data_IF_086473375601
#
_entry.id   IF_086473375601
#
_cell.length_a   1.000
_cell.length_b   1.000
_cell.length_c   1.000
_cell.angle_alpha   90.00
_cell.angle_beta   90.00
_cell.angle_gamma   90.00
#
_symmetry.space_group_name_H-M   'P 1'
#
loop_
_entity.id
_entity.type
_entity.pdbx_description
1 polymer ?
#
# COMPACT_ATOMS: atom_id res chain seq x y z
N UNK A 1 2.82 14.12 5.42
CA UNK A 1 2.19 13.48 3.97
C UNK A 1 3.66 14.12 2.86
N UNK A 2 4.36 13.01 2.54
CA UNK A 2 5.31 13.34 1.61
C UNK A 2 4.75 12.68 0.02
N UNK A 3 4.14 13.67 -0.94
CA UNK A 3 3.68 13.18 -2.27
C UNK A 3 4.73 12.93 -2.95
N UNK A 4 4.99 12.14 -3.54
CA UNK A 4 6.14 11.95 -4.84
C UNK A 4 5.87 11.62 -6.05
N UNK A 5 5.84 11.85 -6.93
CA UNK A 5 4.99 11.54 -8.07
C UNK A 5 5.78 11.01 -9.45
N UNK A 6 7.02 10.35 -8.94
CA UNK A 6 7.53 8.98 -9.76
C UNK A 6 8.58 8.24 -9.43
N UNK A 7 9.01 7.47 -9.93
CA UNK A 7 10.25 6.32 -9.50
C UNK A 7 11.25 7.26 -9.99
N UNK A 8 11.78 8.44 -9.83
CA UNK A 8 13.38 8.82 -9.66
C UNK A 8 14.15 9.03 -8.89
N UNK A 9 15.12 9.40 -9.30
CA UNK A 9 16.00 9.96 -7.84
C UNK A 9 15.66 11.02 -7.09
N UNK A 10 14.63 11.57 -7.04
CA UNK A 10 13.50 12.45 -5.90
C UNK A 10 13.51 11.66 -4.97
N UNK A 11 12.29 10.73 -5.58
CA UNK A 11 11.87 9.46 -5.03
C UNK A 11 12.49 8.92 -3.43
N UNK A 12 14.14 8.55 -4.36
CA UNK A 12 14.95 7.65 -3.34
C UNK A 12 15.92 8.66 -2.39
N UNK A 13 15.77 10.30 -2.76
CA UNK A 13 16.21 10.55 -1.86
C UNK A 13 15.29 11.38 -0.89
N UNK A 14 13.80 11.65 -1.18
CA UNK A 14 12.97 11.86 -0.47
C UNK A 14 12.90 10.68 0.96
N UNK A 15 12.87 9.23 0.32
CA UNK A 15 12.21 8.28 1.40
C UNK A 15 13.67 7.81 2.09
N UNK A 16 15.33 8.07 1.63
CA UNK A 16 16.28 7.91 2.59
C UNK A 16 16.32 8.72 3.03
N UNK A 17 15.63 10.46 3.10
CA UNK A 17 15.75 11.47 4.28
C UNK A 17 14.79 10.93 5.54
N UNK A 18 13.51 10.50 5.12
CA UNK A 18 12.39 9.70 6.07
C UNK A 18 12.96 8.91 6.72
N UNK A 19 14.13 7.67 6.52
CA UNK A 19 13.94 6.62 6.80
C UNK A 19 15.06 6.75 7.65
N UNK A 20 16.07 7.76 7.42
CA UNK A 20 17.29 7.57 8.02
C UNK A 20 17.50 8.94 9.54
N UNK A 21 15.91 9.64 9.21
CA UNK A 21 15.89 10.36 10.47
C UNK A 21 15.78 9.92 12.05
N UNK A 22 15.89 10.10 12.81
CA UNK A 22 15.76 9.73 14.35
C UNK A 22 14.58 9.83 14.46
N UNK A 23 13.61 10.19 14.04
CA UNK A 23 12.13 9.98 14.51
C UNK A 23 11.45 9.47 13.38
N UNK A 24 12.03 8.25 12.32
CA UNK A 24 11.58 7.56 11.35
C UNK A 24 10.86 6.78 11.47
N UNK A 25 9.35 7.00 10.45
CA UNK A 25 8.37 6.06 10.99
C UNK A 25 8.59 4.60 11.12
N UNK A 26 7.78 3.97 12.14
CA UNK A 26 7.89 2.67 12.08
C UNK A 26 6.59 1.86 11.11
N UNK A 27 6.19 2.34 10.39
CA UNK A 27 4.63 1.83 9.71
C UNK A 27 4.75 2.48 8.35
N UNK A 28 4.55 2.34 6.74
CA UNK A 28 4.29 2.95 5.35
C UNK A 28 3.25 2.71 5.28
N UNK A 29 1.83 2.84 4.72
CA UNK A 29 0.91 2.83 3.76
C UNK A 29 1.18 3.05 2.50
N UNK A 30 1.40 2.11 0.97
CA UNK A 30 1.49 2.55 0.09
C UNK A 30 0.73 2.31 -0.72
N UNK A 31 0.63 3.17 -2.01
CA UNK A 31 -0.72 3.47 -2.96
C UNK A 31 -0.80 1.76 -3.92
N UNK A 32 0.20 1.33 -3.76
CA UNK A 32 0.24 -0.21 -4.32
C UNK A 32 1.27 -0.80 -4.15
N UNK A 33 0.76 -2.32 -4.68
CA UNK A 33 2.18 -3.22 -4.52
C UNK A 33 3.32 -3.03 -4.74
N UNK A 34 3.48 -2.81 -6.42
CA UNK A 34 4.69 -2.51 -7.06
C UNK A 34 5.69 -1.50 -6.77
N UNK A 35 4.98 0.13 -6.06
CA UNK A 35 5.57 0.44 -4.86
C UNK A 35 6.29 0.21 -3.84
N UNK A 36 5.56 -0.75 -3.49
CA UNK A 36 5.54 -1.21 -2.19
C UNK A 36 6.72 -2.38 -2.06
N UNK A 37 7.10 -2.89 -3.14
CA UNK A 37 8.00 -3.76 -3.87
C UNK A 37 9.27 -3.07 -3.67
N UNK A 38 9.01 -1.97 -4.66
CA UNK A 38 10.44 -0.96 -4.17
C UNK A 38 11.04 0.16 -3.35
N UNK A 39 9.79 0.02 -2.43
CA UNK A 39 10.16 0.40 -0.90
C UNK A 39 10.70 -0.41 0.15
N UNK A 40 10.41 -2.00 -0.75
CA UNK A 40 11.21 -3.13 0.19
C UNK A 40 12.72 -3.39 0.26
N UNK A 41 12.47 -3.49 -1.31
CA UNK A 41 14.18 -3.65 -1.91
C UNK A 41 14.64 -2.20 -1.19
N UNK A 42 14.41 -0.79 -1.00
CA UNK A 42 15.33 -0.04 -0.40
C UNK A 42 15.27 0.15 0.65
N UNK A 43 14.39 -0.31 1.23
CA UNK A 43 14.55 -0.65 2.92
C UNK A 43 16.15 -1.64 3.03
N UNK A 44 15.98 -2.79 2.70
CA UNK A 44 17.20 -3.46 2.32
C UNK A 44 18.45 -3.18 1.95
N UNK A 45 18.76 -1.65 0.81
CA UNK A 45 19.43 -0.75 0.63
C UNK A 45 20.37 -0.16 2.49
N UNK A 46 19.13 0.58 2.75
CA UNK A 46 19.39 1.64 3.87
C UNK A 46 19.51 0.21 5.01
N UNK A 47 19.66 -0.78 5.10
CA UNK A 47 19.97 -1.96 6.25
C UNK A 47 18.82 -2.07 7.29
N UNK A 48 17.61 -1.70 6.67
CA UNK A 48 15.83 -1.54 7.25
C UNK A 48 15.48 -2.91 7.43
N UNK A 49 14.87 -3.67 8.05
CA UNK A 49 14.18 -5.36 7.96
C UNK A 49 12.75 -4.64 8.02
N UNK A 50 12.21 -5.49 7.13
CA UNK A 50 11.07 -5.47 7.02
C UNK A 50 10.80 -6.66 7.54
N UNK A 51 9.40 -7.06 8.48
CA UNK A 51 8.42 -6.03 9.35
C UNK A 51 9.34 -5.09 10.40
N UNK A 52 10.57 -5.41 10.87
CA UNK A 52 11.35 -5.57 12.25
C UNK A 52 11.16 -3.93 12.18
N UNK A 53 11.84 -3.24 11.26
CA UNK A 53 12.00 -1.84 11.58
C UNK A 53 10.88 -1.17 10.81
N UNK A 54 10.35 -1.62 9.89
CA UNK A 54 9.82 -0.90 8.78
C UNK A 54 8.10 -1.89 8.41
N UNK A 55 7.22 -1.78 9.12
CA UNK A 55 5.98 -2.69 8.43
C UNK A 55 5.43 -1.90 7.38
N UNK A 56 4.61 -2.60 6.43
CA UNK A 56 4.69 -2.03 4.93
C UNK A 56 3.20 -2.68 4.50
N UNK A 57 2.14 -1.84 4.66
CA UNK A 57 0.73 -2.37 3.55
C UNK A 57 0.62 -1.25 1.99
N UNK A 58 0.22 -2.38 1.36
CA UNK A 58 0.01 -1.85 0.08
C UNK A 58 -1.51 -2.44 -0.46
N UNK A 59 -1.96 -2.14 -1.90
CA UNK A 59 -3.17 -2.10 -2.26
C UNK A 59 -2.87 -2.91 -3.65
N UNK A 60 -4.05 -3.64 -3.94
CA UNK A 60 -4.12 -4.20 -5.24
C UNK A 60 -4.03 -5.84 -4.95
N UNK A 61 -3.70 -6.71 -3.99
CA UNK A 61 -3.39 -7.74 -3.68
C UNK A 61 -3.12 -9.02 -5.02
N UNK A 62 -1.83 -7.67 -5.77
CA UNK A 62 -1.22 -8.69 -7.24
C UNK A 62 0.03 -9.91 -7.07
N UNK A 63 0.12 -10.21 -7.95
CA UNK A 63 0.92 -11.11 -7.67
C UNK A 63 2.41 -10.86 -6.94
N UNK A 64 2.73 -9.57 -7.47
CA UNK A 64 3.93 -8.83 -6.54
C UNK A 64 3.78 -8.68 -4.94
N UNK A 65 2.38 -8.97 -4.46
CA UNK A 65 2.58 -8.95 -3.21
C UNK A 65 3.09 -10.52 -2.25
N UNK A 66 2.34 -11.46 -3.52
CA UNK A 66 3.10 -12.70 -2.86
C UNK A 66 4.34 -13.55 -3.04
N UNK A 67 5.12 -12.67 -4.41
CA UNK A 67 6.31 -13.06 -4.88
C UNK A 67 7.43 -12.58 -3.93
N UNK A 68 7.64 -11.61 -3.01
CA UNK A 68 7.99 -10.76 -1.86
C UNK A 68 8.57 -11.70 -1.17
N UNK A 69 9.65 -11.47 -0.19
CA UNK A 69 10.01 -11.95 1.11
C UNK A 69 10.75 -10.94 1.58
N UNK A 70 9.93 -10.28 3.24
CA UNK A 70 8.54 -10.96 3.39
C UNK A 70 7.83 -11.06 2.48
N UNK A 71 6.07 -11.39 2.46
CA UNK A 71 5.17 -11.22 1.94
C UNK A 71 4.42 -10.21 2.24
N UNK A 72 3.71 -9.15 1.44
CA UNK A 72 3.18 -7.93 1.74
C UNK A 72 1.60 -8.14 2.05
N UNK A 73 1.60 -7.92 3.47
CA UNK A 73 0.08 -7.72 3.61
C UNK A 73 -0.49 -6.32 3.11
N UNK A 74 -1.50 -6.29 2.19
CA UNK A 74 -2.40 -5.62 1.56
C UNK A 74 -4.06 -5.61 1.03
N UNK A 75 -4.37 -4.45 0.84
CA UNK A 75 -5.71 -4.79 0.50
C UNK A 75 -6.16 -5.25 -0.52
N UNK A 76 -7.20 -6.20 -0.61
CA UNK A 76 -7.47 -6.35 -2.03
C UNK A 76 -8.81 -5.87 -2.35
N UNK A 77 -8.60 -4.80 -3.37
CA UNK A 77 -10.18 -4.66 -3.71
C UNK A 77 -10.56 -4.69 -4.79
N UNK A 78 -10.81 -5.88 -4.85
CA UNK A 78 -11.39 -6.86 -5.53
C UNK A 78 -11.52 -6.42 -6.94
N UNK A 79 -10.10 -6.48 -7.60
CA UNK A 79 -10.54 -5.65 -9.33
C UNK A 79 -11.12 -6.41 -10.12
N UNK A 80 -11.68 -7.64 -10.41
CA UNK A 80 -12.65 -8.43 -11.26
C UNK A 80 -13.93 -8.11 -11.02
N UNK A 81 -14.88 -7.96 -9.63
CA UNK A 81 -15.86 -7.72 -9.58
C UNK A 81 -16.06 -6.05 -9.53
N UNK A 82 -14.79 -5.17 -9.67
CA UNK A 82 -14.68 -3.81 -9.93
C UNK A 82 -15.42 -3.75 -11.13
N UNK A 83 -14.24 -4.44 -12.02
CA UNK A 83 -14.51 -4.03 -13.56
C UNK A 83 -15.93 -4.78 -13.92
N UNK A 84 -16.33 -5.73 -13.22
CA UNK A 84 -17.58 -6.37 -13.88
C UNK A 84 -18.51 -5.02 -13.53
N UNK A 85 -18.56 -4.70 -12.32
CA UNK A 85 -19.61 -3.48 -12.17
C UNK A 85 -19.36 -2.10 -13.42
N UNK A 86 -17.87 -1.63 -13.68
CA UNK A 86 -18.13 -0.54 -14.50
C UNK A 86 -18.39 -1.00 -15.65
N UNK A 87 -18.26 -2.26 -16.48
CA UNK A 87 -18.88 -3.23 -17.46
C UNK A 87 -20.31 -2.55 -17.60
N UNK A 88 -20.68 -3.31 -16.41
CA UNK A 88 -22.40 -3.08 -16.58
C UNK A 88 -22.58 -2.01 -16.62
N UNK A 89 -22.52 -0.69 -15.59
CA UNK A 89 -22.88 0.55 -15.69
C UNK A 89 -22.77 1.10 -16.60
N UNK A 90 -21.60 1.04 -17.41
CA UNK A 90 -21.31 1.37 -18.82
C UNK A 90 -22.41 1.03 -19.92
N UNK A 91 -22.51 -0.10 -20.18
CA UNK A 91 -23.52 -1.36 -20.98
C UNK A 91 -25.16 -0.15 -20.65
N UNK A 92 -25.44 -0.24 -19.16
CA UNK A 92 -27.07 0.61 -18.65
C UNK A 92 -26.69 1.85 -19.18
N UNK A 93 -25.88 2.94 -19.13
CA UNK A 93 -26.07 4.14 -19.51
C UNK A 93 -25.77 4.07 -20.74
N UNK A 94 -24.89 3.53 -21.98
CA UNK A 94 -24.84 3.46 -23.41
C UNK A 94 -27.13 3.45 -23.75
N UNK A 95 -27.19 2.42 -23.14
CA UNK A 95 -29.03 1.63 -23.21
C UNK A 95 -29.61 2.97 -22.85
N UNK A 96 -29.34 3.44 -21.83
CA UNK A 96 -30.58 4.18 -20.93
C UNK A 96 -29.65 5.54 -20.99
N UNK A 97 -29.83 6.17 -21.48
CA UNK A 97 -28.48 7.88 -21.37
C UNK A 97 -29.05 8.61 -20.44
N UNK A 98 -30.98 8.53 -20.26
CA UNK A 98 -31.57 8.83 -19.04
C UNK A 98 -31.16 8.64 -17.76
N UNK A 99 -29.92 7.56 -17.39
CA UNK A 99 -30.05 7.11 -16.13
C UNK A 99 -29.19 7.81 -15.14
N UNK A 100 -30.14 8.12 -13.84
CA UNK A 100 -28.87 8.74 -12.60
C UNK A 100 -27.71 8.16 -12.46
N UNK A 101 -26.69 8.95 -12.34
CA UNK A 101 -25.31 8.28 -11.87
C UNK A 101 -25.42 7.80 -10.31
N UNK A 102 -24.97 6.65 -10.56
CA UNK A 102 -25.30 5.70 -9.10
C UNK A 102 -23.86 5.93 -8.61
N UNK A 103 -23.61 5.50 -7.27
CA UNK A 103 -22.71 5.09 -6.51
C UNK A 103 -22.28 3.88 -6.58
N UNK A 104 -21.46 2.63 -6.80
CA UNK A 104 -21.32 1.22 -6.38
C UNK A 104 -20.07 1.60 -5.54
N UNK A 105 -20.21 0.78 -4.28
CA UNK A 105 -18.72 0.45 -3.25
C UNK A 105 -18.49 -1.32 -3.50
N UNK A 106 -17.94 -1.60 -3.96
CA UNK A 106 -17.24 -2.93 -4.33
C UNK A 106 -16.60 -3.53 -2.87
N UNK A 107 -17.01 -4.21 -2.22
CA UNK A 107 -16.52 -4.88 -0.91
C UNK A 107 -14.69 -4.90 -0.76
N UNK A 108 -14.13 -4.31 -0.36
CA UNK A 108 -12.48 -4.63 0.12
C UNK A 108 -12.44 -5.96 1.15
N UNK A 109 -10.81 -5.78 1.08
CA UNK A 109 -10.43 -6.92 2.34
C UNK A 109 -9.14 -6.50 2.48
N UNK A 110 -8.56 -6.97 3.62
CA UNK A 110 -7.24 -6.80 3.76
C UNK A 110 -6.61 -8.01 4.36
N UNK A 111 -5.89 -8.46 3.30
CA UNK A 111 -5.26 -9.79 3.55
C UNK A 111 -3.89 -9.77 4.15
N UNK A 112 -3.78 -10.19 5.54
CA UNK A 112 -2.23 -10.13 6.02
C UNK A 112 -1.35 -11.14 5.76
N UNK A 113 -0.50 -10.45 5.70
CA UNK A 113 1.04 -11.49 5.37
C UNK A 113 2.54 -11.16 6.15
N UNK A 114 3.06 -11.01 5.95
CA UNK A 114 4.36 -10.98 6.85
C UNK A 114 5.06 -9.83 7.01
N UNK A 115 4.38 -8.90 5.84
CA UNK A 115 5.22 -7.36 5.82
C UNK A 115 4.94 -6.29 7.18
N UNK A 116 4.14 -6.80 7.96
CA UNK A 116 3.88 -6.34 9.30
C UNK A 116 4.02 -6.86 10.64
N UNK A 117 4.59 -5.77 11.80
CA UNK A 117 4.53 -6.62 13.26
C UNK A 117 4.46 -5.57 14.13
N UNK A 118 3.76 -5.79 15.42
CA UNK A 118 3.83 -5.07 16.31
C UNK A 118 5.28 -3.93 16.64
N UNK A 119 4.65 -2.45 16.81
CA UNK A 119 5.85 -1.28 16.88
C UNK A 119 7.20 -1.95 17.82
N UNK A 120 8.33 -1.32 17.73
CA UNK A 120 9.22 -1.49 18.52
C UNK A 120 8.83 -1.41 19.66
N UNK A 121 9.14 -1.52 20.57
CA UNK A 121 9.16 -1.26 22.39
C UNK A 121 9.57 0.22 23.06
N UNK A 122 9.40 1.28 21.97
CA UNK A 122 10.03 2.28 22.48
C UNK A 122 9.59 3.18 23.05
N UNK A 123 7.72 2.67 23.10
CA UNK A 123 6.48 3.82 24.12
C UNK A 123 6.74 2.94 25.39
N UNK A 124 7.08 2.52 26.42
CA UNK A 124 6.57 1.76 27.03
C UNK A 124 6.85 3.06 28.62
N UNK A 125 7.50 3.90 28.05
CA UNK A 125 8.27 4.88 29.29
C UNK A 125 7.05 6.37 29.53
N UNK A 126 5.60 6.26 28.27
CA UNK A 126 5.09 7.19 28.85
C UNK A 126 4.11 6.92 29.69
N UNK A 127 4.80 7.46 31.29
CA UNK A 127 3.24 7.50 32.22
C UNK A 127 2.55 8.59 32.42
N UNK A 128 1.18 8.47 31.72
CA UNK A 128 0.03 9.36 31.92
C UNK A 128 -0.10 9.44 33.20
#
# INVERSE_FOLDING_TARGET
CVEVSTLNDAYEGALKTLLTAPDHPTAMLVSDDILAVVLEQFCGKLGLRVPKDLSIVSFNNSLFSRITSPQLTTVDVNPYQLGMEAASQTINHIENPNLLATKIIVPHKLIPRESCCPPPEVYSNSTF
#
